data_IF_305052651032
#
_entry.id   IF_305052651032
#
_cell.length_a   1.000
_cell.length_b   1.000
_cell.length_c   1.000
_cell.angle_alpha   90.00
_cell.angle_beta   90.00
_cell.angle_gamma   90.00
#
_symmetry.space_group_name_H-M   'P 1'
#
loop_
_entity.id
_entity.type
_entity.pdbx_description
1 polymer ?
#
# COMPACT_ATOMS: atom_id res chain seq x y z
N UNK A 1 -9.65 -4.54 -9.32
CA UNK A 1 -10.42 -5.47 -8.08
C UNK A 1 -11.42 -4.20 -7.43
N UNK A 2 -12.82 -4.91 -7.09
CA UNK A 2 -13.70 -4.53 -6.30
C UNK A 2 -13.66 -5.46 -4.88
N UNK A 3 -13.75 -4.50 -4.14
CA UNK A 3 -13.81 -4.91 -2.59
C UNK A 3 -14.86 -4.10 -1.47
N UNK A 4 -15.98 -5.09 -1.39
CA UNK A 4 -17.41 -4.97 -0.49
C UNK A 4 -16.75 -5.09 1.07
N UNK A 5 -17.08 -3.93 1.94
CA UNK A 5 -16.93 -3.97 3.63
C UNK A 5 -18.15 -3.59 3.75
N UNK A 6 -18.69 -4.89 4.59
CA UNK A 6 -20.17 -5.51 5.29
C UNK A 6 -20.15 -5.44 6.73
N UNK A 7 -20.65 -4.22 7.74
CA UNK A 7 -20.58 -3.90 9.02
C UNK A 7 -19.60 -4.35 9.76
N UNK A 8 -18.40 -3.94 8.89
CA UNK A 8 -17.48 -4.21 9.43
C UNK A 8 -16.65 -3.32 10.76
N UNK A 9 -16.27 -4.07 11.89
CA UNK A 9 -16.28 -3.64 12.79
C UNK A 9 -14.17 -4.30 13.66
N UNK A 10 -13.54 -3.23 14.20
CA UNK A 10 -12.35 -3.53 14.42
C UNK A 10 -12.20 -3.42 15.95
N UNK A 11 -11.88 -3.92 16.88
CA UNK A 11 -11.75 -3.84 18.37
C UNK A 11 -10.00 -4.49 18.92
N UNK A 12 -9.47 -3.74 19.67
CA UNK A 12 -8.06 -4.25 20.23
C UNK A 12 -8.52 -3.89 21.67
N UNK A 13 -8.44 -5.43 22.38
CA UNK A 13 -9.17 -5.67 24.13
C UNK A 13 -10.33 -5.33 24.08
N UNK A 14 -11.00 -4.12 24.75
CA UNK A 14 -11.87 -3.69 25.14
C UNK A 14 -12.26 -2.56 24.27
N UNK A 15 -11.66 -1.58 23.38
CA UNK A 15 -11.41 -0.29 22.44
C UNK A 15 -12.06 -0.62 21.03
N UNK A 16 -13.13 -0.19 21.08
CA UNK A 16 -13.50 -0.34 19.26
C UNK A 16 -12.17 0.79 18.56
N UNK A 17 -12.03 0.17 17.89
CA UNK A 17 -11.14 1.19 16.84
C UNK A 17 -12.36 2.12 15.41
N UNK A 18 -13.20 1.02 15.25
CA UNK A 18 -14.52 1.36 14.76
C UNK A 18 -15.45 0.34 14.53
N UNK A 19 -16.49 0.96 13.97
CA UNK A 19 -17.55 -0.10 13.93
C UNK A 19 -18.57 0.03 13.03
N UNK A 20 -19.48 -0.65 12.33
CA UNK A 20 -20.24 -0.84 11.04
C UNK A 20 -19.87 0.22 9.87
N UNK A 21 -18.89 -0.37 9.55
CA UNK A 21 -18.08 -0.13 8.34
C UNK A 21 -18.72 -0.65 7.19
N UNK A 22 -19.20 0.10 6.19
CA UNK A 22 -19.95 -0.30 4.94
C UNK A 22 -19.61 0.92 3.92
N UNK A 23 -18.39 -0.46 3.06
CA UNK A 23 -17.95 0.76 1.95
C UNK A 23 -18.22 -0.20 0.73
N UNK A 24 -17.82 0.53 -0.04
CA UNK A 24 -17.28 -0.10 -1.51
C UNK A 24 -16.28 -0.01 -2.44
N UNK A 25 -15.09 0.04 -2.27
CA UNK A 25 -14.00 0.49 -3.46
C UNK A 25 -14.73 -0.02 -4.69
N UNK A 26 -15.06 0.56 -5.59
CA UNK A 26 -14.80 0.13 -6.87
C UNK A 26 -13.77 -0.45 -7.34
N UNK A 27 -14.06 -1.41 -8.88
CA UNK A 27 -12.70 -1.56 -9.40
C UNK A 27 -12.01 -0.60 -10.23
N UNK A 28 -10.58 -0.52 -9.82
CA UNK A 28 -9.96 0.72 -10.80
C UNK A 28 -10.12 2.19 -10.07
N UNK A 29 -10.54 2.76 -9.19
CA UNK A 29 -11.10 3.25 -7.89
C UNK A 29 -9.80 3.73 -7.51
N UNK A 30 -9.33 4.78 -7.14
CA UNK A 30 -8.34 5.66 -6.00
C UNK A 30 -9.32 6.50 -4.61
N UNK A 31 -9.54 5.66 -3.91
CA UNK A 31 -10.36 6.59 -2.74
C UNK A 31 -8.90 6.75 -1.54
N UNK A 32 -8.97 8.08 -0.85
CA UNK A 32 -8.31 7.78 0.15
C UNK A 32 -8.98 7.67 1.44
N UNK A 33 -7.90 7.09 2.39
CA UNK A 33 -9.00 6.87 3.84
C UNK A 33 -7.98 8.03 4.64
N UNK A 34 -8.78 8.79 5.16
CA UNK A 34 -8.20 9.95 5.96
C UNK A 34 -8.63 10.23 7.62
N UNK A 35 -7.97 10.70 8.30
CA UNK A 35 -8.42 11.09 9.78
C UNK A 35 -6.65 11.14 10.24
N UNK A 36 -7.10 11.56 11.67
CA UNK A 36 -5.26 11.70 12.64
C UNK A 36 -5.35 10.64 12.95
N UNK A 37 -3.99 10.61 13.33
CA UNK A 37 -2.86 9.58 14.11
C UNK A 37 -3.87 9.03 15.29
N UNK A 38 -3.89 7.34 15.20
CA UNK A 38 -4.78 6.55 15.88
C UNK A 38 -6.07 6.53 15.46
N UNK A 39 -6.72 7.35 14.64
CA UNK A 39 -7.96 7.28 13.97
C UNK A 39 -8.95 6.05 13.46
N UNK A 40 -7.59 4.89 12.98
CA UNK A 40 -8.10 3.69 12.68
C UNK A 40 -7.78 3.30 11.01
N UNK A 41 -6.99 4.57 10.29
CA UNK A 41 -6.46 4.65 9.09
C UNK A 41 -5.92 2.64 8.69
N UNK A 42 -4.70 2.99 9.26
CA UNK A 42 -3.72 1.87 9.17
C UNK A 42 -4.65 0.15 10.02
N UNK A 43 -5.79 0.63 10.82
CA UNK A 43 -5.69 -0.37 10.96
C UNK A 43 -6.76 -0.95 9.56
N UNK A 44 -7.75 -0.25 9.44
CA UNK A 44 -8.64 -0.59 7.94
C UNK A 44 -7.58 -1.32 6.86
N UNK A 45 -6.60 -0.27 6.38
CA UNK A 45 -5.74 -0.93 5.57
C UNK A 45 -5.48 -1.98 5.92
N UNK A 46 -4.76 -2.71 7.19
CA UNK A 46 -4.71 -4.34 7.63
C UNK A 46 -5.52 -5.07 7.31
N UNK A 47 -6.54 -4.66 7.54
CA UNK A 47 -7.88 -5.54 7.49
C UNK A 47 -7.94 -5.48 6.22
N UNK A 48 -8.62 -4.43 4.91
CA UNK A 48 -8.63 -4.87 3.58
C UNK A 48 -7.47 -5.29 3.16
N UNK A 49 -5.96 -5.31 3.60
CA UNK A 49 -4.62 -6.32 3.42
C UNK A 49 -4.82 -7.89 3.77
N UNK A 50 -5.69 -8.09 4.72
CA UNK A 50 -6.01 -9.92 5.37
C UNK A 50 -4.44 -9.81 6.29
N UNK A 51 -3.76 -8.93 6.28
CA UNK A 51 -2.95 -9.07 7.41
C UNK A 51 -3.24 -9.03 8.98
N UNK A 52 -4.61 -8.66 9.03
CA UNK A 52 -5.36 -8.73 10.26
C UNK A 52 -6.53 -8.99 9.92
N UNK A 53 -7.62 -9.94 11.42
CA UNK A 53 -8.70 -10.29 11.11
C UNK A 53 -9.95 -9.04 11.66
N UNK A 54 -10.88 -9.25 10.97
CA UNK A 54 -12.39 -7.67 11.24
C UNK A 54 -12.25 -8.92 12.69
N UNK A 55 -12.87 -8.09 13.68
CA UNK A 55 -14.07 -7.99 15.06
C UNK A 55 -15.34 -8.62 14.83
N UNK A 56 -16.17 -7.95 13.51
CA UNK A 56 -17.22 -8.45 13.31
C UNK A 56 -17.09 -7.71 11.81
N UNK A 57 -18.27 -8.21 11.35
CA UNK A 57 -18.50 -8.10 9.67
C UNK A 57 -17.57 -9.30 8.80
N UNK A 58 -17.17 -8.56 7.60
CA UNK A 58 -16.71 -9.29 6.67
C UNK A 58 -16.46 -8.26 5.32
N UNK A 59 -15.15 -9.12 4.54
CA UNK A 59 -14.56 -8.53 3.27
C UNK A 59 -14.94 -9.35 2.11
N UNK A 60 -15.52 -8.85 1.09
CA UNK A 60 -15.45 -9.68 -0.21
C UNK A 60 -14.40 -9.25 -0.80
N UNK A 61 -13.74 -9.66 -2.04
CA UNK A 61 -13.09 -9.30 -2.99
C UNK A 61 -13.19 -9.99 -4.33
N UNK A 62 -13.36 -8.91 -5.40
CA UNK A 62 -14.09 -9.69 -6.78
C UNK A 62 -12.87 -8.96 -7.80
N UNK A 63 -12.51 -9.78 -8.62
CA UNK A 63 -11.81 -9.70 -9.56
C UNK A 63 -12.81 -9.89 -10.80
N UNK A 64 -12.57 -9.09 -11.85
CA UNK A 64 -13.79 -9.46 -13.16
C UNK A 64 -14.79 -10.43 -12.73
N UNK A 65 -15.61 -10.32 -11.55
CA UNK A 65 -17.09 -10.47 -11.46
C UNK A 65 -16.56 -11.95 -10.75
N UNK A 66 -15.49 -12.51 -10.73
CA UNK A 66 -15.13 -13.79 -9.31
C UNK A 66 -14.41 -13.47 -8.44
N UNK A 67 -15.16 -13.78 -7.26
CA UNK A 67 -14.65 -13.80 -5.63
C UNK A 67 -13.04 -14.80 -5.60
N UNK A 68 -12.32 -13.65 -4.74
CA UNK A 68 -11.06 -13.95 -4.53
C UNK A 68 -11.56 -14.49 -2.85
N UNK A 69 -11.09 -15.60 -2.65
CA UNK A 69 -10.86 -15.91 -1.25
C UNK A 69 -9.58 -15.44 -0.49
N UNK A 70 -10.36 -15.14 0.77
CA UNK A 70 -9.28 -14.23 1.79
C UNK A 70 -7.86 -14.53 1.71
N UNK A 71 -7.75 -16.17 1.92
CA UNK A 71 -6.38 -16.69 2.06
C UNK A 71 -5.48 -16.43 0.63
N UNK A 72 -6.22 -15.96 -0.11
CA UNK A 72 -5.14 -16.02 -1.91
C UNK A 72 -4.95 -14.47 -1.69
N UNK A 73 -5.41 -13.83 -1.05
CA UNK A 73 -5.77 -12.39 -1.73
C UNK A 73 -4.42 -11.63 -2.16
N UNK A 74 -3.47 -12.18 -0.78
CA UNK A 74 -2.12 -11.91 -1.27
C UNK A 74 -1.20 -12.00 -2.70
N UNK A 75 -2.03 -12.62 -3.22
CA UNK A 75 -1.11 -12.67 -4.43
C UNK A 75 -1.90 -11.64 -5.34
N UNK A 76 -2.53 -10.65 -4.95
CA UNK A 76 -3.58 -9.62 -6.14
C UNK A 76 -3.13 -8.61 -5.19
N UNK A 77 -2.56 -8.38 -4.06
CA UNK A 77 -2.28 -7.02 -3.50
C UNK A 77 -0.89 -6.90 -3.45
N UNK A 78 -0.61 -5.42 -3.28
CA UNK A 78 0.57 -5.23 -2.84
C UNK A 78 0.84 -3.60 -1.99
N UNK A 79 1.35 -3.56 -0.72
CA UNK A 79 1.38 -3.01 0.47
C UNK A 79 2.88 -1.99 0.71
N UNK A 80 2.21 -0.76 1.10
CA UNK A 80 3.48 0.04 1.52
C UNK A 80 2.97 0.53 2.68
N UNK A 81 3.93 0.25 4.02
CA UNK A 81 3.63 1.66 4.93
C UNK A 81 4.63 1.77 5.39
N UNK A 82 4.98 2.79 6.44
CA UNK A 82 6.14 3.42 7.22
C UNK A 82 6.75 1.93 8.28
N UNK A 83 5.68 1.16 9.03
CA UNK A 83 5.99 0.18 9.52
C UNK A 83 5.94 -1.25 8.82
N UNK A 84 6.05 -1.31 7.70
CA UNK A 84 6.54 -2.42 7.16
C UNK A 84 7.78 -2.84 6.82
N UNK A 85 8.82 -3.57 7.92
CA UNK A 85 10.45 -3.52 7.61
C UNK A 85 11.00 -4.02 6.38
N UNK A 86 12.03 -4.01 5.86
CA UNK A 86 12.62 -4.66 4.42
C UNK A 86 13.23 -5.72 5.77
N UNK A 87 13.98 -7.05 4.69
CA UNK A 87 15.11 -7.57 5.34
C UNK A 87 16.33 -6.85 5.29
N UNK A 88 17.01 -6.69 6.83
CA UNK A 88 17.77 -5.28 6.48
C UNK A 88 19.25 -6.13 6.17
N UNK A 89 19.83 -7.30 6.09
CA UNK A 89 20.69 -8.27 6.18
C UNK A 89 20.54 -8.32 4.09
N UNK A 90 20.09 -7.77 3.73
CA UNK A 90 20.06 -7.86 2.09
C UNK A 90 20.65 -6.55 1.73
N UNK A 91 21.33 -6.74 0.81
CA UNK A 91 21.73 -5.48 -0.29
C UNK A 91 20.91 -5.14 -0.82
N UNK A 92 20.25 -3.73 -1.25
CA UNK A 92 19.34 -2.94 -2.12
C UNK A 92 18.99 -4.13 -3.49
N UNK A 93 19.85 -4.96 -4.09
CA UNK A 93 19.94 -5.86 -5.14
C UNK A 93 18.95 -6.81 -5.11
N UNK A 94 19.68 -7.84 -3.84
CA UNK A 94 19.32 -8.95 -3.72
C UNK A 94 17.61 -9.03 -3.00
N UNK A 95 17.41 -7.96 -2.18
CA UNK A 95 16.09 -7.83 -1.60
C UNK A 95 15.18 -7.47 -2.94
N UNK A 96 15.38 -6.41 -4.02
CA UNK A 96 14.70 -6.40 -5.23
C UNK A 96 14.40 -7.64 -6.05
N UNK A 97 15.84 -8.19 -6.24
CA UNK A 97 15.89 -10.12 -6.96
C UNK A 97 14.99 -10.55 -6.08
N UNK A 98 15.22 -11.01 -4.87
CA UNK A 98 14.35 -11.69 -4.27
C UNK A 98 12.52 -11.81 -3.90
N UNK A 99 12.15 -10.02 -4.30
CA UNK A 99 11.07 -9.82 -4.16
C UNK A 99 10.10 -10.27 -5.89
N UNK A 100 11.35 -10.36 -7.27
CA UNK A 100 11.05 -10.64 -8.62
C UNK A 100 10.47 -12.06 -8.03
N UNK A 101 10.46 -12.99 -7.02
CA UNK A 101 10.16 -14.26 -7.18
C UNK A 101 8.92 -14.45 -7.20
N UNK A 102 8.22 -13.34 -6.27
CA UNK A 102 7.03 -13.69 -6.17
C UNK A 102 6.00 -12.29 -6.46
N UNK A 103 6.84 -11.30 -7.02
CA UNK A 103 5.88 -10.14 -7.68
C UNK A 103 6.77 -9.70 -8.93
N UNK A 104 6.00 -9.91 -9.59
CA UNK A 104 7.05 -9.64 -11.42
C UNK A 104 6.45 -7.75 -11.56
N UNK A 105 7.29 -7.46 -11.94
CA UNK A 105 7.05 -5.44 -12.14
C UNK A 105 6.30 -5.16 -13.40
N UNK A 106 5.68 -4.10 -12.81
CA UNK A 106 4.81 -3.76 -14.41
C UNK A 106 5.53 -3.61 -15.35
N UNK A 107 5.69 -3.70 -16.86
CA UNK A 107 6.35 -3.11 -17.99
C UNK A 107 7.63 -4.07 -18.03
N UNK A 108 7.90 -5.47 -17.30
CA UNK A 108 8.90 -6.45 -17.10
C UNK A 108 10.18 -5.85 -16.60
N UNK A 109 9.96 -4.76 -15.56
CA UNK A 109 11.53 -3.70 -15.36
C UNK A 109 12.74 -5.24 -14.76
N UNK A 110 13.72 -4.83 -15.13
CA UNK A 110 14.52 -5.67 -14.39
C UNK A 110 15.05 -5.04 -12.90
N UNK A 111 15.95 -5.81 -12.25
CA UNK A 111 16.39 -4.85 -10.44
C UNK A 111 17.39 -3.89 -11.36
N UNK A 112 17.92 -3.69 -11.94
CA UNK A 112 18.73 -2.56 -12.72
C UNK A 112 18.26 -1.37 -12.89
N UNK A 113 16.78 -1.91 -14.13
CA UNK A 113 16.17 -0.38 -14.15
C UNK A 113 15.47 -0.23 -13.13
N UNK A 114 14.50 -1.03 -12.04
CA UNK A 114 13.78 -0.65 -11.45
C UNK A 114 14.82 0.31 -9.94
N UNK A 115 15.80 -0.28 -9.66
CA UNK A 115 16.84 0.76 -8.93
C UNK A 115 17.06 2.06 -9.85
N UNK A 116 17.33 2.06 -10.83
CA UNK A 116 17.64 3.25 -11.31
C UNK A 116 16.07 4.33 -11.38
N UNK A 117 15.10 3.64 -11.43
CA UNK A 117 13.66 4.48 -11.34
C UNK A 117 13.87 5.09 -10.00
N UNK A 118 14.08 4.36 -9.00
CA UNK A 118 14.01 5.14 -7.52
C UNK A 118 15.02 5.86 -7.34
N UNK A 119 16.07 5.70 -7.69
CA UNK A 119 17.30 6.97 -8.01
C UNK A 119 18.15 5.75 -6.73
N UNK A 120 18.23 4.91 -6.61
CA UNK A 120 19.04 3.97 -5.60
C UNK A 120 20.45 3.03 -6.36
N UNK A 121 20.75 3.32 -7.75
CA UNK A 121 21.79 2.33 -8.45
C UNK A 121 22.43 2.62 -7.75
N UNK A 122 23.03 3.61 -7.08
CA UNK A 122 24.28 3.99 -6.55
C UNK A 122 24.30 2.94 -5.15
N UNK A 123 22.92 2.47 -4.46
CA UNK A 123 23.08 1.89 -3.65
C UNK A 123 22.86 0.43 -3.32
N UNK A 124 22.54 0.10 -4.70
CA UNK A 124 22.12 -1.22 -5.00
C UNK A 124 22.76 -2.33 -4.16
N UNK A 125 24.31 -2.45 -4.18
CA UNK A 125 25.33 -3.53 -3.38
C UNK A 125 24.99 -2.87 -2.10
N UNK A 126 24.61 -1.78 -1.30
CA UNK A 126 24.65 -1.43 -0.74
C UNK A 126 23.36 -2.17 0.35
N UNK A 127 23.86 -2.54 1.89
CA UNK A 127 23.21 -3.55 2.67
C UNK A 127 21.96 -2.86 3.07
N UNK A 128 20.90 -3.21 3.40
CA UNK A 128 19.42 -2.32 3.70
C UNK A 128 19.50 -1.31 4.87
N UNK A 129 20.18 -2.18 5.85
CA UNK A 129 20.56 -1.70 7.55
C UNK A 129 21.19 -0.50 7.15
N UNK A 130 21.63 0.02 6.16
CA UNK A 130 23.11 1.20 5.89
C UNK A 130 22.20 2.37 4.85
N UNK A 131 20.70 1.72 4.59
CA UNK A 131 19.81 2.97 4.12
C UNK A 131 19.42 4.09 5.07
N UNK A 132 19.64 5.12 4.11
CA UNK A 132 18.33 6.29 5.18
C UNK A 132 17.16 6.02 5.44
N UNK A 133 16.31 6.31 6.16
CA UNK A 133 15.35 6.34 6.17
C UNK A 133 14.52 6.65 4.77
N UNK A 134 14.37 7.44 3.93
CA UNK A 134 14.13 8.03 2.24
C UNK A 134 14.20 7.08 1.86
N UNK A 135 15.81 6.22 1.85
CA UNK A 135 16.21 5.61 0.71
C UNK A 135 15.08 4.38 0.89
N UNK A 136 14.64 3.60 1.93
CA UNK A 136 13.92 2.76 2.89
C UNK A 136 12.83 2.66 2.19
N UNK A 137 12.20 4.13 2.33
CA UNK A 137 10.78 4.35 1.75
C UNK A 137 10.55 4.25 0.43
N UNK A 138 11.12 4.60 -0.55
CA UNK A 138 11.70 4.94 -1.71
C UNK A 138 11.41 3.37 -2.39
N UNK A 139 12.20 2.56 -1.37
CA UNK A 139 12.34 1.72 -1.91
C UNK A 139 11.21 0.85 -2.06
N UNK A 140 10.83 0.42 -0.46
CA UNK A 140 9.18 0.11 -0.39
C UNK A 140 8.49 0.26 -1.26
N UNK A 141 8.30 2.29 -1.64
CA UNK A 141 6.78 2.39 -2.61
C UNK A 141 7.15 2.27 -3.85
N UNK A 142 8.48 1.82 -4.36
CA UNK A 142 9.32 1.53 -5.69
C UNK A 142 8.07 0.16 -5.67
N UNK A 143 8.77 -0.88 -4.65
CA UNK A 143 8.05 -2.49 -4.83
C UNK A 143 6.57 -2.47 -5.08
N UNK A 144 6.41 -1.84 -4.24
CA UNK A 144 4.57 -1.75 -3.86
C UNK A 144 3.62 -1.27 -5.30
N UNK A 145 4.34 0.01 -5.80
CA UNK A 145 4.04 0.63 -6.85
C UNK A 145 4.06 0.15 -8.05
N UNK A 146 5.80 -0.63 -8.22
CA UNK A 146 5.98 -1.25 -9.72
C UNK A 146 5.32 -2.44 -10.06
N UNK A 147 5.24 -3.36 -8.59
CA UNK A 147 4.59 -4.76 -9.15
C UNK A 147 3.27 -5.03 -9.88
N UNK A 148 3.16 -5.85 -10.19
CA UNK A 148 1.82 -6.16 -11.21
C UNK A 148 0.80 -6.93 -9.43
N UNK A 149 -0.29 -6.29 -9.65
CA UNK A 149 -1.15 -6.56 -8.63
C UNK A 149 -2.45 -5.59 -9.04
N UNK A 150 -4.16 -6.45 -8.39
CA UNK A 150 -5.24 -5.68 -8.72
C UNK A 150 -5.71 -4.48 -7.40
N UNK A 151 -4.85 -5.29 -6.27
CA UNK A 151 -4.89 -3.62 -5.43
C UNK A 151 -3.79 -3.27 -5.27
N UNK A 152 -3.84 -1.81 -4.68
CA UNK A 152 -2.53 -0.72 -4.51
C UNK A 152 -2.63 -0.15 -2.89
N UNK A 153 -2.49 -0.90 -1.37
CA UNK A 153 -2.50 -0.49 -0.47
C UNK A 153 -1.41 0.45 -0.01
N UNK A 154 -1.65 1.97 0.15
CA UNK A 154 -0.44 2.92 0.73
C UNK A 154 -0.93 3.47 1.93
N UNK A 155 -0.15 3.35 3.07
CA UNK A 155 -0.12 4.24 4.23
C UNK A 155 0.69 4.86 4.49
N UNK A 156 0.45 6.33 4.87
CA UNK A 156 1.46 7.59 4.77
C UNK A 156 2.47 7.34 3.54
N UNK A 157 2.14 7.52 2.21
CA UNK A 157 3.36 7.18 1.80
C UNK A 157 4.60 7.95 1.43
N UNK A 158 3.96 9.16 1.76
CA UNK A 158 5.20 10.73 2.09
C UNK A 158 5.51 10.72 2.87
N UNK A 159 5.71 9.70 4.14
CA UNK A 159 6.34 9.50 5.06
C UNK A 159 7.53 9.41 4.81
N UNK A 160 8.87 10.24 5.85
CA UNK A 160 10.01 10.19 5.47
C UNK A 160 10.64 10.46 3.83
N UNK A 161 9.65 11.01 3.37
CA UNK A 161 10.72 11.53 1.79
C UNK A 161 10.74 13.15 2.21
N UNK A 162 11.67 13.33 1.26
CA UNK A 162 11.77 14.92 1.06
C UNK A 162 11.18 15.56 -0.35
N UNK A 163 11.09 16.42 -1.10
CA UNK A 163 10.76 16.84 -2.34
C UNK A 163 11.23 16.24 -3.65
N UNK A 164 12.25 15.53 -3.47
CA UNK A 164 12.69 14.72 -4.52
C UNK A 164 11.59 13.37 -4.60
N UNK A 165 11.39 12.71 -3.55
CA UNK A 165 10.46 11.67 -3.23
C UNK A 165 9.33 11.81 -3.50
N UNK A 166 8.88 12.81 -2.74
CA UNK A 166 7.59 12.85 -2.79
C UNK A 166 6.95 13.01 -4.63
N UNK A 167 8.44 13.80 -5.14
CA UNK A 167 8.34 14.01 -6.86
C UNK A 167 8.03 12.88 -7.61
N UNK A 168 9.29 11.97 -7.33
CA UNK A 168 9.48 10.25 -7.39
C UNK A 168 8.14 9.33 -6.98
N UNK A 169 7.34 9.62 -6.14
CA UNK A 169 5.62 9.07 -5.56
C UNK A 169 4.81 9.26 -6.51
N UNK A 170 4.59 10.71 -7.00
CA UNK A 170 3.61 10.75 -7.47
C UNK A 170 4.32 10.55 -9.66
N UNK A 171 5.57 10.50 -9.85
CA UNK A 171 5.79 9.76 -11.20
C UNK A 171 5.47 8.40 -11.42
N UNK A 172 5.74 7.42 -10.09
CA UNK A 172 5.38 6.39 -10.21
C UNK A 172 3.70 5.71 -9.77
N UNK A 173 2.87 6.26 -9.31
CA UNK A 173 1.48 6.65 -9.15
C UNK A 173 0.90 6.74 -10.79
N UNK A 174 1.70 8.24 -11.12
CA UNK A 174 1.03 8.54 -12.55
C UNK A 174 1.16 7.21 -13.51
N UNK A 175 2.81 6.23 -13.28
CA UNK A 175 3.17 5.53 -14.79
C UNK A 175 2.39 3.88 -14.64
N UNK A 176 2.25 3.60 -13.28
CA UNK A 176 2.25 2.00 -12.63
C UNK A 176 0.87 2.21 -12.19
N UNK A 177 0.07 2.81 -11.86
CA UNK A 177 -1.04 3.14 -11.72
C UNK A 177 -2.16 2.92 -12.33
N UNK A 178 -2.27 2.34 -13.65
CA UNK A 178 -3.53 2.35 -14.76
C UNK A 178 -4.50 1.07 -14.46
N UNK A 179 -5.29 1.23 -14.33
CA UNK A 179 -6.20 -0.29 -14.30
C UNK A 179 -6.56 -0.66 -12.66
N UNK A 180 -6.07 -0.02 -11.64
CA UNK A 180 -5.84 -1.05 -10.26
C UNK A 180 -6.46 -0.12 -9.51
N UNK A 181 -7.35 -0.81 -8.60
CA UNK A 181 -7.54 -0.10 -6.94
C UNK A 181 -6.58 -0.10 -6.43
N UNK A 182 -6.77 1.29 -6.32
CA UNK A 182 -5.95 2.18 -5.17
C UNK A 182 -6.66 2.49 -3.90
N UNK A 183 -5.84 2.47 -2.52
CA UNK A 183 -6.45 2.91 -1.63
C UNK A 183 -5.19 3.69 -0.75
N UNK A 184 -5.52 5.07 -0.32
CA UNK A 184 -4.40 5.59 0.45
C UNK A 184 -4.62 5.86 1.78
N UNK A 185 -4.09 5.91 2.78
CA UNK A 185 -4.17 6.25 4.12
C UNK A 185 -3.50 7.29 4.12
N UNK A 186 -3.58 8.65 5.08
CA UNK A 186 -3.09 9.65 5.08
C UNK A 186 -3.72 10.51 5.91
N UNK A 187 -3.15 11.37 6.72
CA UNK A 187 -3.22 12.20 7.69
C UNK A 187 -3.40 13.68 6.83
N UNK A 188 -4.74 13.46 6.16
CA UNK A 188 -5.04 15.05 4.91
C UNK A 188 -3.74 15.46 4.25
N UNK A 189 -2.93 14.74 3.95
CA UNK A 189 -1.47 15.70 3.34
C UNK A 189 -1.88 15.58 2.00
N UNK A 190 -1.89 16.55 1.52
CA UNK A 190 -2.13 17.18 -0.20
C UNK A 190 -1.14 15.62 -1.06
N UNK A 191 -0.17 15.96 -1.22
CA UNK A 191 0.96 15.14 -1.80
C UNK A 191 0.79 13.96 -1.82
N UNK A 192 0.13 12.82 -0.89
CA UNK A 192 -0.36 11.70 -0.63
C UNK A 192 -1.63 11.52 -1.24
N UNK A 193 -2.13 12.33 -1.22
CA UNK A 193 -4.31 12.36 -1.69
C UNK A 193 -4.48 12.98 -3.06
N UNK A 194 -3.28 13.18 -3.81
CA UNK A 194 -3.00 13.91 -5.20
C UNK A 194 -3.97 13.27 -6.12
N UNK A 195 -3.35 12.43 -5.93
CA UNK A 195 -4.16 10.97 -7.38
C UNK A 195 -5.81 10.59 -6.66
N UNK A 196 -6.33 11.14 -5.54
CA UNK A 196 -7.32 10.18 -5.52
C UNK A 196 -8.65 11.07 -5.63
N UNK A 197 -9.98 9.93 -6.54
CA UNK A 197 -10.90 10.55 -6.55
C UNK A 197 -11.93 10.78 -5.73
N UNK A 198 -12.04 10.44 -4.44
CA UNK A 198 -12.70 10.56 -3.56
C UNK A 198 -11.90 10.03 -1.83
N UNK A 199 -12.44 10.93 -0.93
CA UNK A 199 -12.07 10.63 0.19
C UNK A 199 -13.10 10.22 1.29
N UNK A 200 -12.51 9.01 2.56
CA UNK A 200 -13.35 8.31 3.44
C UNK A 200 -12.80 9.31 4.73
N UNK A 201 -13.75 9.30 5.52
CA UNK A 201 -13.40 10.28 7.07
C UNK A 201 -13.48 8.81 7.40
N UNK A 202 -12.34 7.76 8.31
CA UNK A 202 -12.36 6.71 8.73
C UNK A 202 -13.37 7.08 10.66
N UNK A 203 -12.59 8.14 11.06
CA UNK A 203 -13.77 9.08 12.08
C UNK A 203 -14.92 8.76 12.81
N UNK A 204 -15.78 9.11 11.03
CA UNK A 204 -17.29 9.02 11.10
C UNK A 204 -17.99 7.35 11.31
N UNK A 205 -17.07 6.72 11.80
CA UNK A 205 -17.22 5.04 11.92
C UNK A 205 -16.54 4.67 13.42
N UNK A 206 -16.92 5.81 14.23
CA UNK A 206 -16.59 5.54 15.88
C UNK A 206 -17.35 5.13 16.67
#
# INVERSE_FOLDING_TARGET
MEIQLQSLAKRFNKEWVFKEVSLTFNSGSRTGVIGSNGSGKSTLIKLISAAELPSKGEITYKVNNTIIEQEYIYKSITYAAPYIDLVEEFTGKELVQFHLNFKPFQENLTATQFLELIYLQDAGNKHIKNFSSGMKQRLKLGLAICSKSNLLLLDEPCSNLDAKGIKLYHTLLSQFNQNRTTIIGSNEQTDELHSTEKTIRISDYK
#
